data_IF_394230322707
#
_entry.id   IF_394230322707
#
_cell.length_a   1.000
_cell.length_b   1.000
_cell.length_c   1.000
_cell.angle_alpha   90.00
_cell.angle_beta   90.00
_cell.angle_gamma   90.00
#
_symmetry.space_group_name_H-M   'P 1'
#
loop_
_entity.id
_entity.type
_entity.pdbx_description
1 polymer ?
#
# COMPACT_ATOMS: atom_id res chain seq x y z
N UNK A 1 -7.38 -11.82 12.59
CA UNK A 1 -6.66 -10.71 11.46
C UNK A 1 -6.20 -11.29 10.29
N UNK A 2 -7.05 -11.35 9.38
CA UNK A 2 -6.36 -12.17 8.14
C UNK A 2 -5.19 -11.56 7.57
N UNK A 3 -4.28 -12.70 7.60
CA UNK A 3 -3.00 -13.20 6.85
C UNK A 3 -3.61 -12.96 5.14
N UNK A 4 -2.85 -11.95 4.54
CA UNK A 4 -2.75 -12.00 2.81
C UNK A 4 -2.03 -12.88 2.39
N UNK A 5 -2.25 -14.03 0.91
CA UNK A 5 -1.68 -15.03 0.70
C UNK A 5 -0.52 -14.19 0.02
N UNK A 6 0.31 -14.76 0.67
CA UNK A 6 1.83 -14.09 -0.24
C UNK A 6 2.93 -15.11 -0.80
N UNK A 7 3.02 -14.45 -1.93
CA UNK A 7 3.83 -12.76 -2.25
C UNK A 7 2.85 -12.71 -3.10
N UNK A 8 2.52 -11.25 -3.19
CA UNK A 8 1.62 -10.12 -3.41
C UNK A 8 2.15 -8.96 -3.85
N UNK A 9 2.08 -8.40 -5.26
CA UNK A 9 2.01 -6.36 -5.75
C UNK A 9 1.22 -5.66 -5.32
N UNK A 10 1.25 -4.68 -4.97
CA UNK A 10 0.14 -4.10 -4.68
C UNK A 10 0.27 -2.59 -6.17
N UNK A 11 -1.11 -2.08 -6.72
CA UNK A 11 -1.05 -1.23 -7.91
C UNK A 11 -2.43 -0.61 -7.06
N UNK A 12 -1.92 1.12 -7.30
CA UNK A 12 -3.08 2.03 -7.02
C UNK A 12 -3.13 2.83 -8.24
N UNK A 13 -4.70 2.28 -8.76
CA UNK A 13 -4.99 3.19 -10.08
C UNK A 13 -4.53 2.51 -11.34
N UNK A 14 -3.92 1.19 -11.35
CA UNK A 14 -3.55 0.39 -12.42
C UNK A 14 -2.08 0.70 -12.20
N UNK A 15 -1.54 1.59 -11.31
CA UNK A 15 -0.05 1.98 -10.87
C UNK A 15 0.75 1.26 -10.08
N UNK A 16 1.95 0.18 -10.10
CA UNK A 16 2.25 -0.30 -9.35
C UNK A 16 3.06 0.38 -8.33
N UNK A 17 2.93 0.45 -6.75
CA UNK A 17 4.53 0.60 -5.82
C UNK A 17 5.66 0.20 -6.13
N UNK A 18 6.08 0.83 -6.39
CA UNK A 18 8.04 0.48 -6.80
C UNK A 18 8.74 0.32 -5.63
N UNK A 19 9.48 -0.94 -6.16
CA UNK A 19 10.23 -1.56 -4.80
C UNK A 19 11.15 -0.65 -4.42
N UNK A 20 11.61 -0.30 -3.02
CA UNK A 20 12.56 0.61 -2.44
C UNK A 20 13.58 0.88 -3.45
N UNK A 21 14.25 1.91 -3.53
CA UNK A 21 16.02 2.04 -4.07
C UNK A 21 17.04 1.16 -3.25
N UNK A 22 18.33 0.69 -3.34
CA UNK A 22 18.90 0.30 -2.56
C UNK A 22 20.06 1.10 -1.80
N UNK A 23 19.93 2.30 -2.37
CA UNK A 23 20.34 3.32 -1.11
C UNK A 23 19.56 4.32 -0.17
N UNK A 24 18.52 3.95 0.37
CA UNK A 24 17.51 4.96 0.49
C UNK A 24 18.03 5.08 1.81
N UNK A 25 17.86 6.60 2.49
CA UNK A 25 18.24 7.03 3.52
C UNK A 25 17.25 6.32 4.36
N UNK A 26 17.19 6.94 5.64
CA UNK A 26 16.78 6.03 6.97
C UNK A 26 15.19 6.04 6.74
N UNK A 27 14.60 7.15 5.60
CA UNK A 27 13.04 6.28 5.18
C UNK A 27 13.39 7.39 3.81
N UNK A 28 12.30 6.66 2.81
CA UNK A 28 12.20 7.27 1.65
C UNK A 28 10.82 7.32 1.50
N UNK A 29 10.18 8.42 0.48
CA UNK A 29 8.84 8.37 0.21
C UNK A 29 8.20 7.35 -1.19
N UNK A 30 7.82 6.50 -0.71
CA UNK A 30 7.37 5.69 -1.68
C UNK A 30 6.48 5.97 -2.80
N UNK A 31 6.97 5.90 -3.66
CA UNK A 31 6.05 5.92 -5.12
C UNK A 31 5.48 4.88 -6.12
N UNK A 32 5.18 4.91 -7.04
CA UNK A 32 4.52 4.00 -7.83
C UNK A 32 5.79 3.75 -9.14
N UNK A 33 5.57 3.04 -10.06
CA UNK A 33 6.40 2.79 -11.06
C UNK A 33 6.34 1.49 -12.01
N UNK A 34 7.70 1.59 -12.91
CA UNK A 34 7.70 0.15 -13.76
C UNK A 34 8.28 -0.88 -12.97
N UNK A 35 9.06 -1.07 -11.80
CA UNK A 35 9.16 -2.47 -11.02
C UNK A 35 8.78 -2.67 -9.59
N UNK A 36 7.60 -3.63 -10.06
CA UNK A 36 6.70 -3.46 -8.22
C UNK A 36 7.21 -4.26 -7.08
N UNK A 37 7.64 -3.49 -6.12
CA UNK A 37 7.10 -4.13 -5.47
C UNK A 37 6.85 -5.47 -4.82
N UNK A 38 7.42 -6.67 -4.81
CA UNK A 38 6.78 -7.91 -4.14
C UNK A 38 6.68 -7.82 -2.48
N UNK A 39 5.56 -7.85 -1.92
CA UNK A 39 4.99 -7.65 -0.74
C UNK A 39 4.51 -8.90 0.22
N UNK A 40 5.01 -9.12 1.22
CA UNK A 40 4.12 -9.80 2.55
C UNK A 40 4.06 -9.21 3.43
N UNK A 41 2.74 -9.47 4.04
CA UNK A 41 1.87 -9.02 4.96
C UNK A 41 2.36 -9.96 6.48
N UNK A 42 3.80 -9.92 6.95
CA UNK A 42 3.32 -10.15 8.49
C UNK A 42 4.10 -9.22 9.92
N UNK A 43 3.56 -9.98 10.86
CA UNK A 43 3.37 -8.94 12.15
C UNK A 43 2.89 -7.33 12.10
N UNK A 44 2.19 -7.62 11.12
CA UNK A 44 0.68 -6.35 10.78
C UNK A 44 1.68 -5.37 9.73
N UNK A 45 3.42 -5.66 9.31
CA UNK A 45 4.20 -5.06 9.03
C UNK A 45 4.52 -5.33 7.28
N UNK A 46 3.89 -4.63 6.56
CA UNK A 46 3.76 -4.59 4.92
C UNK A 46 5.87 -4.82 4.26
N UNK A 47 6.17 -6.20 4.14
CA UNK A 47 7.42 -6.06 3.74
C UNK A 47 7.61 -5.88 2.53
N UNK A 48 9.40 -5.47 2.43
CA UNK A 48 9.32 -6.58 0.61
C UNK A 48 10.89 -5.73 0.76
N UNK A 49 11.67 -6.52 0.28
CA UNK A 49 13.04 -6.42 0.13
C UNK A 49 13.93 -5.51 1.28
N UNK A 50 13.73 -6.29 2.66
CA UNK A 50 14.43 -6.06 3.70
C UNK A 50 13.84 -4.43 3.87
N UNK A 51 12.72 -3.88 3.08
CA UNK A 51 12.18 -2.92 3.79
C UNK A 51 10.57 -3.16 4.33
N UNK A 52 10.40 -1.75 4.88
CA UNK A 52 8.84 -2.21 5.06
C UNK A 52 7.85 -0.74 4.80
N UNK A 53 6.76 -1.09 4.15
CA UNK A 53 6.14 0.28 3.45
C UNK A 53 5.09 0.64 4.98
N UNK A 54 5.34 1.60 5.53
CA UNK A 54 4.28 2.21 6.07
C UNK A 54 4.21 3.93 6.75
N UNK A 55 3.33 3.97 7.32
CA UNK A 55 3.32 5.71 8.00
C UNK A 55 4.13 5.87 9.11
N UNK A 56 4.57 6.71 9.19
CA UNK A 56 5.36 7.20 10.60
C UNK A 56 4.17 7.59 11.46
N UNK A 57 4.56 7.37 12.75
CA UNK A 57 3.49 7.61 13.57
C UNK A 57 3.81 8.66 14.46
N UNK A 58 4.51 9.69 14.44
CA UNK A 58 4.41 11.12 14.36
C UNK A 58 4.19 12.01 13.15
N UNK A 59 3.29 12.73 13.00
CA UNK A 59 3.23 13.25 11.66
C UNK A 59 2.15 14.28 12.19
N UNK A 60 2.08 15.36 11.27
CA UNK A 60 1.27 16.93 11.47
C UNK A 60 -0.24 16.06 11.40
N UNK A 61 -0.92 16.47 12.54
CA UNK A 61 -2.51 16.90 12.80
C UNK A 61 -3.61 16.98 11.62
N UNK A 62 -2.83 17.43 10.90
CA UNK A 62 -3.74 17.80 9.28
C UNK A 62 -4.91 16.87 8.83
N UNK A 63 -5.82 16.94 8.18
CA UNK A 63 -6.70 15.61 6.84
C UNK A 63 -5.92 15.66 5.99
N UNK A 64 -4.57 16.58 5.50
CA UNK A 64 -4.55 16.04 4.17
C UNK A 64 -3.68 14.38 4.52
N UNK A 65 -3.60 14.36 2.87
CA UNK A 65 -2.91 13.06 2.67
C UNK A 65 -1.88 12.77 3.16
N UNK A 66 -1.55 11.49 3.74
CA UNK A 66 -0.53 11.93 4.74
C UNK A 66 0.57 10.50 3.85
N UNK A 67 2.01 11.20 3.35
CA UNK A 67 3.03 10.20 3.01
C UNK A 67 3.30 9.01 3.49
N UNK A 68 3.26 7.74 2.05
CA UNK A 68 3.67 6.44 3.04
C UNK A 68 5.39 6.30 1.90
N UNK A 69 5.67 5.70 3.58
CA UNK A 69 7.62 5.58 2.91
C UNK A 69 8.01 3.95 3.22
N UNK A 70 8.95 4.00 2.00
CA UNK A 70 9.65 3.10 2.38
C UNK A 70 10.74 2.75 3.72
N UNK A 71 10.65 1.89 4.64
CA UNK A 71 11.46 2.33 6.00
C UNK A 71 12.67 0.75 5.92
N UNK A 72 13.85 0.92 6.33
CA UNK A 72 14.71 -0.16 6.54
C UNK A 72 13.88 -1.09 7.70
N UNK A 73 13.49 -2.44 7.64
CA UNK A 73 13.33 -3.23 8.77
C UNK A 73 13.50 -2.60 9.78
N UNK A 74 14.42 -2.86 10.48
CA UNK A 74 15.40 -2.72 11.60
C UNK A 74 14.95 -0.93 12.43
N UNK A 75 14.13 -0.05 10.94
CA UNK A 75 14.01 1.46 11.51
C UNK A 75 13.35 1.20 13.16
N UNK A 76 14.39 2.38 13.85
CA UNK A 76 14.08 2.79 15.53
C UNK A 76 12.81 3.68 15.43
N UNK A 77 12.29 4.08 13.90
CA UNK A 77 11.59 5.12 13.77
C UNK A 77 9.82 4.30 14.31
N UNK A 78 8.87 5.02 14.64
CA UNK A 78 7.86 4.19 15.20
C UNK A 78 7.01 4.37 13.97
N UNK A 79 6.11 3.28 13.41
CA UNK A 79 5.29 3.36 12.53
C UNK A 79 4.14 2.72 12.56
N UNK A 80 3.25 3.26 12.32
CA UNK A 80 1.73 2.34 12.14
C UNK A 80 1.66 0.99 11.78
N UNK A 81 0.51 0.04 12.26
CA UNK A 81 0.59 -1.15 11.30
C UNK A 81 -0.12 -1.05 10.50
N UNK A 82 -0.31 -2.16 9.71
CA UNK A 82 -0.76 -2.12 8.33
C UNK A 82 -1.61 -3.36 8.40
N UNK A 83 -2.96 -3.14 8.03
CA UNK A 83 -3.90 -4.05 8.33
C UNK A 83 -4.78 -4.60 6.89
N UNK A 84 -4.74 -5.62 7.33
CA UNK A 84 -5.56 -6.35 5.72
C UNK A 84 -7.08 -6.65 5.93
N UNK A 85 -8.23 -6.34 5.22
CA UNK A 85 -8.99 -6.76 5.77
C UNK A 85 -10.08 -7.52 4.72
N UNK A 86 -10.54 -8.33 4.52
CA UNK A 86 -11.47 -9.15 3.10
C UNK A 86 -12.31 -8.10 3.45
N UNK A 87 -12.77 -8.03 1.46
CA UNK A 87 -13.84 -7.28 1.14
C UNK A 87 -14.13 -8.16 0.06
N UNK A 88 -15.10 -9.09 0.16
CA UNK A 88 -15.86 -9.77 -1.14
C UNK A 88 -14.88 -10.89 -1.05
N UNK A 89 -14.07 -11.12 -2.53
CA UNK A 89 -13.05 -11.58 -3.74
C UNK A 89 -11.92 -10.68 -2.81
N UNK A 90 -11.42 -9.62 -2.18
CA UNK A 90 -10.75 -8.85 -2.41
C UNK A 90 -10.37 -8.61 -0.79
N UNK A 91 -9.54 -7.51 -0.99
CA UNK A 91 -8.64 -7.32 0.27
C UNK A 91 -8.14 -6.31 0.68
N UNK A 92 -8.91 -5.39 1.22
CA UNK A 92 -8.84 -3.40 1.19
C UNK A 92 -6.87 -3.13 2.22
N UNK A 93 -6.21 -2.68 2.14
CA UNK A 93 -4.91 -2.93 3.43
C UNK A 93 -5.10 -1.52 3.39
N UNK A 94 -5.15 -0.95 4.96
CA UNK A 94 -5.81 -0.06 5.86
C UNK A 94 -4.08 0.52 6.30
N UNK A 95 -3.82 1.72 6.42
CA UNK A 95 -2.59 2.23 6.95
C UNK A 95 -3.04 3.51 8.25
N UNK A 96 -3.31 2.92 9.61
CA UNK A 96 -4.05 3.52 10.53
C UNK A 96 -5.75 3.93 10.00
N UNK A 97 -6.08 3.07 9.31
CA UNK A 97 -7.79 2.91 8.85
C UNK A 97 -7.58 4.10 7.91
N UNK A 98 -6.42 4.22 7.11
CA UNK A 98 -6.66 5.30 5.63
C UNK A 98 -6.37 3.93 4.65
N UNK A 99 -6.80 4.17 3.20
CA UNK A 99 -6.48 3.46 2.06
C UNK A 99 -5.36 4.48 1.37
N UNK A 100 -4.89 3.46 0.34
CA UNK A 100 -4.00 4.42 -0.03
C UNK A 100 -4.41 5.40 -1.84
N UNK A 101 -3.62 5.79 -1.83
CA UNK A 101 -3.92 6.77 -3.40
C UNK A 101 -2.45 7.27 -3.55
N UNK A 102 -2.88 7.75 -4.81
CA UNK A 102 -1.19 8.39 -5.67
C UNK A 102 -1.36 10.05 -5.85
N UNK A 103 -0.40 10.74 -6.01
CA UNK A 103 -0.44 12.00 -6.35
C UNK A 103 1.28 12.99 -6.44
N UNK A 104 1.21 12.73 -8.13
CA UNK A 104 2.40 13.06 -8.69
C UNK A 104 3.68 12.10 -9.10
N UNK A 105 3.30 10.69 -9.00
CA UNK A 105 3.69 9.48 -8.57
C UNK A 105 3.48 8.84 -6.83
N UNK A 106 3.83 9.82 -6.54
CA UNK A 106 3.74 9.54 -4.85
C UNK A 106 2.55 8.56 -4.39
N UNK A 107 3.06 8.14 -3.12
CA UNK A 107 2.05 6.91 -2.21
C UNK A 107 1.78 7.60 -1.41
N UNK A 108 0.50 8.13 -1.09
CA UNK A 108 0.03 8.38 0.36
C UNK A 108 -1.18 7.84 0.30
N UNK A 109 -1.62 7.75 2.13
CA UNK A 109 -2.90 7.45 2.34
C UNK A 109 -3.53 8.55 2.61
N UNK A 110 -5.09 8.42 2.10
CA UNK A 110 -5.92 9.35 2.16
C UNK A 110 -6.57 9.63 3.41
N UNK A 111 -6.60 10.42 3.96
CA UNK A 111 -7.13 10.67 5.50
C UNK A 111 -9.20 10.81 5.54
N UNK A 112 -8.72 11.36 4.47
CA UNK A 112 -10.52 11.94 4.18
C UNK A 112 -11.31 10.97 3.79
N UNK A 113 -11.05 10.32 2.81
CA UNK A 113 -11.33 8.92 2.33
C UNK A 113 -12.83 9.53 1.54
N UNK A 114 -11.79 9.56 0.45
CA UNK A 114 -12.94 9.68 -0.74
C UNK A 114 -13.68 8.63 -0.76
N UNK A 115 -14.31 7.49 -0.80
CA UNK A 115 -15.32 6.52 0.08
C UNK A 115 -14.27 5.46 -0.17
N UNK A 116 -13.72 4.84 0.82
CA UNK A 116 -13.29 3.42 0.89
C UNK A 116 -12.62 2.82 -0.03
N UNK A 117 -11.00 3.24 -0.49
CA UNK A 117 -10.64 2.74 -1.65
C UNK A 117 -11.15 0.96 -1.84
N UNK A 118 -11.93 0.10 -2.25
CA UNK A 118 -12.07 -1.26 -2.49
C UNK A 118 -11.00 -1.55 -2.81
N UNK A 119 -9.77 -2.41 -2.30
CA UNK A 119 -8.36 -2.96 -3.07
C UNK A 119 -9.03 -3.90 -3.44
N UNK A 120 -9.09 -3.95 -4.44
CA UNK A 120 -9.68 -5.14 -5.66
C UNK A 120 -8.46 -6.32 -5.51
N UNK A 121 -8.76 -7.67 -4.72
CA UNK A 121 -7.86 -8.73 -5.39
C UNK A 121 -8.19 -9.45 -6.62
N UNK A 122 -7.10 -9.29 -7.11
CA UNK A 122 -8.00 -9.94 -8.65
C UNK A 122 -7.30 -11.44 -8.38
N UNK A 123 -8.32 -12.87 -8.27
CA UNK A 123 -7.68 -13.72 -8.41
C UNK A 123 -7.78 -13.94 -9.57
N UNK A 124 -6.89 -14.39 -10.59
CA UNK A 124 -6.84 -14.34 -12.26
C UNK A 124 -7.83 -14.67 -12.93
N UNK A 125 -8.97 -13.84 -13.25
CA UNK A 125 -10.12 -14.17 -14.29
C UNK A 125 -10.59 -12.62 -14.74
N UNK A 126 -10.08 -12.83 -16.14
CA UNK A 126 -10.12 -11.30 -17.09
C UNK A 126 -11.73 -11.20 -16.97
N UNK A 127 -11.72 -10.18 -16.53
CA UNK A 127 -12.89 -9.10 -16.92
C UNK A 127 -12.97 -8.06 -16.71
N UNK A 128 -13.42 -6.74 -17.46
CA UNK A 128 -13.09 -5.27 -17.40
C UNK A 128 -14.55 -5.04 -17.59
N UNK A 129 -14.79 -3.84 -16.32
CA UNK A 129 -16.18 -3.05 -16.53
C UNK A 129 -15.23 -1.75 -16.03
N UNK A 130 -15.20 -0.57 -16.81
CA UNK A 130 -15.06 0.41 -16.54
C UNK A 130 -16.12 1.49 -16.08
N UNK A 131 -16.14 1.82 -14.98
CA UNK A 131 -16.95 2.96 -14.05
C UNK A 131 -15.64 4.42 -13.89
N UNK A 132 -16.17 5.37 -13.28
CA UNK A 132 -15.48 6.20 -12.46
C UNK A 132 -15.25 6.26 -11.38
N UNK A 133 -13.66 5.94 -10.46
CA UNK A 133 -13.78 5.23 -9.77
C UNK A 133 -13.13 6.32 -8.66
N UNK A 134 -13.03 6.33 -7.68
CA UNK A 134 -12.36 6.82 -6.15
C UNK A 134 -10.93 5.34 -6.52
N UNK A 135 -9.27 6.19 -6.10
CA UNK A 135 -8.25 5.38 -6.10
C UNK A 135 -8.28 4.07 -6.18
N UNK A 136 -8.47 3.41 -7.31
CA UNK A 136 -8.71 1.76 -7.50
C UNK A 136 -7.51 0.89 -6.81
N UNK A 137 -7.08 0.68 -5.33
CA UNK A 137 -5.88 0.05 -5.19
C UNK A 137 -6.26 -1.60 -6.05
N UNK A 138 -5.63 -2.37 -6.20
CA UNK A 138 -5.34 -3.70 -6.38
C UNK A 138 -4.35 -4.53 -6.07
N UNK A 139 -4.69 -5.65 -5.47
CA UNK A 139 -3.46 -6.90 -5.19
C UNK A 139 -3.22 -7.80 -5.91
N UNK A 140 -2.37 -7.86 -6.25
CA UNK A 140 -1.95 -9.06 -7.29
C UNK A 140 -1.16 -10.84 -6.80
N UNK A 141 -2.01 -11.34 -6.60
CA UNK A 141 -1.44 -12.34 -6.18
C UNK A 141 -0.24 -12.73 -6.91
N UNK A 142 1.03 -13.19 -7.03
CA UNK A 142 1.81 -13.80 -7.68
C UNK A 142 1.78 -15.46 -8.16
N UNK A 143 1.55 -16.20 -8.85
CA UNK A 143 1.14 -17.84 -9.04
C UNK A 143 2.93 -18.43 -9.28
#
# INVERSE_FOLDING_TARGET
>A
MDSLPAPFTVEIDGHPVAKPQADTQDRTHAKTGSEPAVFELKDKRLQSNGHVLARALAENRSLMPKMVFWFKADTATPIHDVVATKDGESYKLEFSGAGLMTQDDGVFADIMGSESTCTHVHTLLLLTLLQAHPSKVVIKMQS
#
